data_IF_597259605354
#
_entry.id   IF_597259605354
#
_cell.length_a   1.000
_cell.length_b   1.000
_cell.length_c   1.000
_cell.angle_alpha   90.00
_cell.angle_beta   90.00
_cell.angle_gamma   90.00
#
_symmetry.space_group_name_H-M   'P 1'
#
loop_
_entity.id
_entity.type
_entity.pdbx_description
1 polymer ?
#
# COMPACT_ATOMS: atom_id res chain seq x y z
N UNK A 1 -18.65 3.38 15.49
CA UNK A 1 -17.55 2.88 15.20
C UNK A 1 -16.73 3.35 14.08
N UNK A 2 -15.32 3.97 13.91
CA UNK A 2 -14.46 3.95 12.79
C UNK A 2 -14.10 3.00 12.48
N UNK A 3 -14.20 2.63 10.58
CA UNK A 3 -13.37 1.86 9.82
C UNK A 3 -11.95 2.31 9.52
N UNK A 4 -11.24 1.90 9.12
CA UNK A 4 -10.25 2.28 8.35
C UNK A 4 -9.49 0.97 7.47
N UNK A 5 -10.41 1.06 6.39
CA UNK A 5 -9.97 -0.12 5.67
C UNK A 5 -8.28 0.03 4.87
N UNK A 6 -7.77 1.14 4.97
CA UNK A 6 -6.43 0.99 4.70
C UNK A 6 -5.45 0.80 5.65
N UNK A 7 -5.77 0.72 6.80
CA UNK A 7 -5.30 0.61 8.27
C UNK A 7 -5.16 -1.43 8.18
N UNK A 8 -6.78 -2.03 7.79
CA UNK A 8 -6.65 -2.94 7.92
C UNK A 8 -6.03 -4.07 6.88
N UNK A 9 -5.98 -2.97 6.07
CA UNK A 9 -5.06 -3.75 4.45
C UNK A 9 -3.35 -3.97 4.93
N UNK A 10 -2.86 -2.99 5.46
CA UNK A 10 -1.57 -2.64 5.64
C UNK A 10 -1.19 -3.80 6.82
N UNK A 11 -2.43 -3.70 8.26
CA UNK A 11 -2.11 -4.51 8.92
C UNK A 11 -2.10 -6.08 8.82
N UNK A 12 -3.16 -6.91 7.72
CA UNK A 12 -2.76 -7.74 7.12
C UNK A 12 -1.76 -8.37 6.57
N UNK A 13 -1.44 -7.51 5.53
CA UNK A 13 0.31 -7.79 5.45
C UNK A 13 1.25 -7.57 6.24
N UNK A 14 1.34 -6.78 7.19
CA UNK A 14 2.11 -6.95 8.27
C UNK A 14 2.21 -8.06 9.14
N UNK A 15 1.26 -8.42 9.48
CA UNK A 15 0.79 -9.57 10.40
C UNK A 15 1.11 -11.22 10.07
N UNK A 16 0.65 -11.14 8.05
CA UNK A 16 1.27 -12.25 7.23
C UNK A 16 2.29 -12.36 7.43
N UNK A 17 3.10 -11.37 7.13
CA UNK A 17 4.86 -11.65 7.22
C UNK A 17 5.42 -11.89 8.52
N UNK A 18 4.75 -11.51 9.37
CA UNK A 18 5.36 -11.65 11.12
C UNK A 18 5.29 -13.60 10.98
N UNK A 19 4.07 -13.38 10.55
CA UNK A 19 3.72 -15.03 10.78
C UNK A 19 3.93 -15.85 9.39
N UNK A 20 5.53 -15.78 8.76
CA UNK A 20 5.90 -16.08 7.21
C UNK A 20 5.07 -16.55 6.32
N UNK A 21 3.81 -16.24 6.43
CA UNK A 21 2.77 -16.39 5.14
C UNK A 21 3.38 -17.04 3.82
N UNK A 22 2.85 -17.30 3.04
CA UNK A 22 3.33 -16.74 1.54
C UNK A 22 2.29 -16.04 1.29
N UNK A 23 1.09 -16.02 1.45
CA UNK A 23 -0.36 -16.14 1.14
C UNK A 23 -0.85 -15.14 2.15
N UNK A 24 -1.14 -13.77 1.80
CA UNK A 24 -2.44 -13.11 2.40
C UNK A 24 -3.94 -12.97 1.38
N UNK A 25 -4.87 -13.29 2.11
CA UNK A 25 -6.33 -12.93 1.51
C UNK A 25 -6.94 -11.74 2.36
N UNK A 26 -7.01 -10.74 1.14
CA UNK A 26 -7.27 -8.96 1.81
C UNK A 26 -8.53 -9.05 0.96
N UNK A 27 -10.08 -8.65 1.75
CA UNK A 27 -11.62 -8.20 1.13
C UNK A 27 -10.93 -6.96 0.27
N UNK A 28 -11.36 -6.84 -0.61
CA UNK A 28 -11.02 -6.24 -1.92
C UNK A 28 -11.80 -4.93 -2.18
N UNK A 29 -11.59 -3.95 -2.59
CA UNK A 29 -12.33 -2.54 -3.29
C UNK A 29 -11.29 -1.81 -4.01
N UNK A 30 -11.77 -0.72 -4.65
CA UNK A 30 -10.85 -0.22 -5.91
C UNK A 30 -9.81 0.43 -4.94
N UNK A 31 -9.50 0.91 -4.12
CA UNK A 31 -8.58 1.42 -3.35
C UNK A 31 -7.45 0.60 -3.04
N UNK A 32 -7.45 -1.08 -2.46
CA UNK A 32 -7.30 -1.85 -2.16
C UNK A 32 -6.29 -2.25 -3.31
N UNK A 33 -6.96 -2.57 -4.38
CA UNK A 33 -6.87 -3.09 -5.58
C UNK A 33 -5.44 -1.88 -6.53
N UNK A 34 -5.82 -0.81 -6.19
CA UNK A 34 -4.74 0.16 -6.98
C UNK A 34 -3.51 0.27 -5.64
N UNK A 35 -3.88 0.08 -4.75
CA UNK A 35 -2.18 0.09 -3.77
C UNK A 35 -1.16 -1.31 -4.02
N UNK A 36 -2.46 -2.20 -4.23
CA UNK A 36 -1.72 -3.61 -4.72
C UNK A 36 -1.09 -3.65 -5.84
N UNK A 37 -1.83 -3.19 -6.95
CA UNK A 37 -0.70 -2.89 -8.28
C UNK A 37 0.63 -1.86 -8.07
N UNK A 38 0.60 -1.26 -7.13
CA UNK A 38 1.37 0.12 -6.41
C UNK A 38 2.64 -0.67 -5.99
N UNK A 39 2.06 -1.94 -4.89
CA UNK A 39 3.43 -2.88 -4.40
C UNK A 39 4.18 -3.89 -5.48
N UNK A 40 3.03 -4.41 -6.38
CA UNK A 40 3.36 -4.88 -7.08
C UNK A 40 4.63 -4.54 -8.38
N UNK A 41 4.20 -3.20 -8.61
CA UNK A 41 5.21 -2.41 -9.47
C UNK A 41 6.57 -1.83 -8.70
N UNK A 42 6.70 -1.58 -7.67
CA UNK A 42 7.33 -1.26 -6.75
C UNK A 42 8.25 -2.29 -6.21
N UNK A 43 7.94 -3.33 -6.63
CA UNK A 43 8.68 -4.81 -6.24
C UNK A 43 8.94 -5.55 -5.24
N UNK A 44 7.97 -4.95 -4.30
CA UNK A 44 7.34 -5.26 -2.46
C UNK A 44 6.77 -6.72 -2.35
N UNK A 45 5.94 -6.91 -3.25
CA UNK A 45 5.13 -8.32 -3.60
C UNK A 45 5.80 -8.93 -4.99
N UNK A 46 5.13 -10.11 -4.98
CA UNK A 46 5.56 -11.28 -5.71
C UNK A 46 4.89 -11.19 -6.76
N UNK A 47 3.33 -11.39 -6.90
CA UNK A 47 2.41 -11.54 -7.52
C UNK A 47 0.94 -11.37 -6.84
N UNK A 48 0.16 -10.80 -7.63
CA UNK A 48 -1.31 -10.69 -7.05
C UNK A 48 -2.58 -11.05 -7.95
N UNK A 49 -3.65 -11.83 -7.43
CA UNK A 49 -4.59 -12.03 -8.05
C UNK A 49 -6.15 -11.82 -7.28
N UNK A 50 -6.83 -11.02 -8.15
CA UNK A 50 -8.44 -10.70 -7.84
C UNK A 50 -9.20 -11.67 -8.15
N UNK A 51 -9.74 -12.08 -7.15
CA UNK A 51 -11.21 -13.00 -7.35
C UNK A 51 -12.17 -12.74 -7.06
N UNK A 52 -13.68 -13.07 -7.71
CA UNK A 52 -14.75 -12.64 -6.95
C UNK A 52 -15.29 -13.81 -5.91
N UNK A 53 -15.98 -13.13 -5.37
CA UNK A 53 -16.58 -14.46 -4.21
C UNK A 53 -18.09 -13.86 -4.00
N UNK A 54 -18.81 -13.39 -4.87
CA UNK A 54 -20.19 -13.09 -4.74
C UNK A 54 -20.73 -11.79 -3.66
N UNK A 55 -19.47 -11.04 -3.73
CA UNK A 55 -19.48 -9.70 -2.50
C UNK A 55 -18.57 -9.10 -3.31
N UNK A 56 -18.27 -8.33 -1.92
CA UNK A 56 -16.86 -7.14 -2.91
C UNK A 56 -15.81 -8.26 -3.44
N UNK A 57 -15.70 -9.24 -3.50
CA UNK A 57 -14.53 -10.25 -3.55
C UNK A 57 -13.03 -9.83 -2.84
N UNK A 58 -12.16 -10.57 -3.17
CA UNK A 58 -10.69 -10.78 -2.49
C UNK A 58 -9.34 -10.43 -3.50
N UNK A 59 -8.75 -10.00 -2.63
CA UNK A 59 -7.18 -9.56 -3.49
C UNK A 59 -6.49 -10.80 -2.68
N UNK A 60 -6.04 -11.67 -3.64
CA UNK A 60 -5.28 -12.72 -2.81
C UNK A 60 -3.21 -11.80 -2.91
N UNK A 61 -2.23 -11.69 -2.36
CA UNK A 61 -1.08 -11.51 -2.50
C UNK A 61 0.16 -12.56 -2.13
N UNK A 62 0.78 -12.62 -3.08
CA UNK A 62 1.77 -13.32 -2.72
C UNK A 62 2.85 -12.77 -2.26
N UNK A 63 3.47 -12.87 -1.07
CA UNK A 63 4.61 -11.82 -0.33
C UNK A 63 6.16 -12.36 -0.63
N UNK A 64 6.56 -11.60 -0.61
CA UNK A 64 8.04 -11.61 -1.13
C UNK A 64 9.19 -11.94 0.06
N UNK A 65 10.19 -12.52 0.26
CA UNK A 65 10.88 -12.62 1.35
C UNK A 65 12.16 -12.92 0.81
N UNK A 66 13.52 -12.94 1.15
CA UNK A 66 14.67 -12.74 0.94
C UNK A 66 15.01 -14.00 0.85
N UNK A 67 15.24 -15.24 -0.10
CA UNK A 67 15.49 -16.56 -0.09
C UNK A 67 16.36 -16.87 1.43
N UNK A 68 17.70 -15.98 1.52
CA UNK A 68 18.72 -16.45 2.72
C UNK A 68 18.38 -16.20 3.83
N UNK A 69 17.74 -15.06 4.18
CA UNK A 69 17.67 -14.53 5.43
C UNK A 69 15.92 -14.24 5.79
N UNK A 70 15.61 -15.09 4.99
CA UNK A 70 14.01 -15.05 5.30
C UNK A 70 13.10 -13.55 5.40
N UNK A 71 13.75 -12.41 5.33
CA UNK A 71 13.50 -11.25 5.60
C UNK A 71 12.40 -10.33 5.19
N UNK A 72 10.94 -9.99 5.23
CA UNK A 72 10.10 -9.99 4.16
C UNK A 72 10.83 -8.61 3.33
N UNK A 73 10.34 -8.25 2.07
CA UNK A 73 10.92 -7.42 1.25
C UNK A 73 10.14 -6.02 1.52
N UNK A 74 9.14 -6.00 2.65
CA UNK A 74 8.33 -5.05 3.21
C UNK A 74 9.11 -4.93 4.53
N UNK A 75 9.47 -3.67 4.58
CA UNK A 75 10.28 -3.61 6.08
C UNK A 75 9.05 -3.07 6.97
N UNK A 76 8.75 -1.63 6.36
CA UNK A 76 7.65 -1.23 7.32
C UNK A 76 5.94 -0.49 6.68
N UNK A 77 5.28 -0.79 6.94
CA UNK A 77 4.23 -0.07 6.59
C UNK A 77 3.50 0.56 7.44
N UNK A 78 3.57 2.23 7.18
CA UNK A 78 2.69 2.95 8.24
C UNK A 78 1.79 3.99 7.33
N UNK A 79 0.78 3.92 8.39
CA UNK A 79 -0.47 4.18 8.30
C UNK A 79 -0.07 5.94 8.24
N UNK A 80 -0.67 7.04 7.49
CA UNK A 80 -0.03 8.40 7.48
C UNK A 80 -1.29 8.83 7.78
N UNK A 81 -2.29 8.97 6.96
CA UNK A 81 -4.20 9.85 6.78
C UNK A 81 -4.67 8.52 7.62
N UNK A 82 -5.66 9.39 8.62
CA UNK A 82 -6.54 8.32 9.22
C UNK A 82 -8.24 9.03 9.15
N UNK A 83 -9.45 8.35 9.11
CA UNK A 83 -10.25 8.97 9.44
C UNK A 83 -10.66 10.14 10.27
N UNK A 84 -9.81 9.62 11.96
CA UNK A 84 -10.05 11.21 12.78
C UNK A 84 -8.85 12.01 12.33
N UNK A 85 -8.08 11.67 11.48
CA UNK A 85 -7.13 13.21 10.90
C UNK A 85 -6.62 12.48 9.98
N UNK A 86 -6.92 13.37 8.77
CA UNK A 86 -6.65 13.71 7.44
C UNK A 86 -5.72 14.05 7.19
N UNK A 87 -4.52 13.61 6.21
CA UNK A 87 -3.23 14.06 6.05
C UNK A 87 -3.09 14.79 4.72
N UNK A 88 -3.02 15.75 3.85
CA UNK A 88 -3.16 16.24 2.69
C UNK A 88 -1.72 16.39 2.46
N UNK A 89 -0.82 16.78 1.17
CA UNK A 89 -0.02 17.28 0.63
C UNK A 89 0.00 17.82 -0.42
N UNK A 90 0.59 19.47 -1.01
CA UNK A 90 0.76 19.92 -1.93
C UNK A 90 1.75 19.06 -2.77
N UNK A 91 1.85 19.78 -4.33
CA UNK A 91 3.14 18.66 -4.95
C UNK A 91 4.23 18.79 -4.00
N UNK A 92 4.61 20.59 -3.98
CA UNK A 92 5.61 20.84 -3.68
C UNK A 92 6.51 20.53 -1.95
N UNK A 93 4.87 19.67 -1.41
CA UNK A 93 5.39 19.16 -0.01
C UNK A 93 5.57 17.84 0.15
N UNK A 94 5.49 16.76 -0.82
CA UNK A 94 5.14 15.32 -0.50
C UNK A 94 6.79 15.23 -0.42
N UNK A 95 6.91 14.09 0.79
CA UNK A 95 8.00 13.47 1.11
C UNK A 95 8.32 12.41 0.20
N UNK A 96 10.35 12.82 0.05
CA UNK A 96 10.38 11.01 -0.20
C UNK A 96 10.73 10.06 0.75
N UNK A 97 10.14 9.05 0.78
CA UNK A 97 10.31 8.17 1.80
C UNK A 97 11.62 7.16 1.91
N UNK A 98 12.26 7.31 2.77
CA UNK A 98 13.81 7.11 2.58
C UNK A 98 14.86 7.66 1.80
N UNK A 99 14.58 8.79 1.75
CA UNK A 99 15.33 9.00 0.38
C UNK A 99 15.23 8.11 -0.96
N UNK A 100 13.94 8.42 -1.53
CA UNK A 100 13.47 7.45 -2.94
C UNK A 100 13.61 6.57 -2.54
N UNK A 101 14.20 5.16 -1.39
CA UNK A 101 14.09 3.55 -1.27
C UNK A 101 13.13 3.15 -0.93
N UNK A 102 11.81 4.08 -0.77
CA UNK A 102 10.35 3.98 -0.61
C UNK A 102 9.36 4.23 -0.58
N UNK A 103 8.00 3.57 -1.01
CA UNK A 103 7.20 4.78 -1.72
C UNK A 103 5.78 5.52 -0.58
N UNK A 104 5.56 6.18 -1.06
CA UNK A 104 4.71 7.38 -0.33
C UNK A 104 3.39 6.68 -1.49
N UNK A 105 2.12 6.40 -1.07
CA UNK A 105 1.44 6.40 -1.77
C UNK A 105 -0.07 7.08 -1.33
N UNK A 106 -0.54 8.32 -2.44
CA UNK A 106 -1.28 9.02 -2.11
C UNK A 106 -2.73 8.90 -3.00
N UNK A 107 -3.77 9.29 -2.84
CA UNK A 107 -5.23 9.35 -3.28
C UNK A 107 -5.33 11.15 -3.68
N UNK A 108 -5.32 11.09 -5.26
CA UNK A 108 -5.70 12.53 -5.77
C UNK A 108 -6.89 12.20 -6.67
N UNK A 109 -6.61 13.74 -7.42
CA UNK A 109 -7.57 13.60 -8.45
C UNK A 109 -7.34 13.11 -9.79
N UNK A 110 -6.11 12.87 -10.00
CA UNK A 110 -5.91 11.58 -10.50
C UNK A 110 -5.67 10.38 -10.70
N UNK A 111 -6.44 9.88 -9.50
CA UNK A 111 -6.24 8.12 -8.92
C UNK A 111 -4.89 8.20 -8.16
N UNK A 112 -4.44 6.72 -7.23
CA UNK A 112 -4.02 6.50 -6.86
C UNK A 112 -2.77 6.41 -7.03
N UNK A 113 -1.67 7.83 -6.51
CA UNK A 113 -0.30 7.19 -7.45
C UNK A 113 0.44 7.31 -6.20
N UNK A 114 1.87 6.75 -6.43
CA UNK A 114 2.96 7.24 -6.10
C UNK A 114 3.31 8.40 -5.73
N UNK A 115 4.22 8.96 -4.55
CA UNK A 115 5.16 10.30 -4.66
C UNK A 115 5.82 10.59 -6.23
N UNK A 116 6.40 9.59 -6.60
CA UNK A 116 6.91 9.99 -7.65
C UNK A 116 6.11 10.64 -8.74
N UNK A 117 5.25 9.47 -8.85
CA UNK A 117 4.22 10.06 -10.02
C UNK A 117 3.01 11.11 -9.73
N UNK A 118 3.01 11.68 -8.17
CA UNK A 118 2.17 12.59 -7.87
C UNK A 118 3.45 13.49 -8.27
N UNK A 119 4.32 14.09 -7.87
CA UNK A 119 5.41 15.26 -8.40
C UNK A 119 5.31 15.22 -10.14
N UNK A 120 5.55 14.54 -9.98
CA UNK A 120 5.39 14.31 -11.69
C UNK A 120 4.37 14.55 -12.70
N UNK A 121 3.21 14.92 -12.38
CA UNK A 121 2.42 14.94 -12.79
C UNK A 121 1.03 16.45 -12.17
N UNK A 122 2.49 16.95 -11.34
CA UNK A 122 2.20 18.31 -10.15
C UNK A 122 0.76 18.01 -9.73
N UNK A 123 0.46 16.86 -8.96
CA UNK A 123 -0.86 16.92 -8.20
C UNK A 123 -0.50 16.76 -6.78
N UNK A 124 -1.42 17.03 -5.80
CA UNK A 124 -1.38 16.67 -4.40
C UNK A 124 -2.51 16.03 -4.24
N UNK A 125 -2.19 15.89 -2.97
CA UNK A 125 -3.41 14.68 -2.55
C UNK A 125 -3.64 14.09 -1.32
N UNK A 126 -4.32 13.30 -0.80
CA UNK A 126 -4.81 12.52 0.52
C UNK A 126 -3.17 11.47 0.39
N UNK A 127 -2.46 11.98 1.80
CA UNK A 127 -1.28 10.78 1.81
C UNK A 127 -1.59 9.54 2.97
N UNK A 128 -1.71 8.59 2.03
CA UNK A 128 -2.52 7.51 2.30
C UNK A 128 -1.25 6.77 3.31
N UNK A 129 -0.08 6.23 2.95
CA UNK A 129 0.75 5.68 3.61
C UNK A 129 2.33 5.25 3.26
N UNK A 130 3.20 4.96 4.47
CA UNK A 130 4.23 5.31 3.79
C UNK A 130 4.97 3.71 3.64
N UNK A 131 5.51 3.39 2.46
CA UNK A 131 6.02 1.79 2.40
C UNK A 131 8.03 1.78 2.45
N UNK A 132 7.96 0.76 3.17
CA UNK A 132 9.86 0.81 2.60
C UNK A 132 10.36 -0.70 2.99
#
# INVERSE_FOLDING_TARGET
MVTDPIADFLTRIRNAQMAGHRVVDIPASNLKKRMTEILYKQGYILKYKFEEDNKQGVIKIALKYNADTKQPAIQSLERVSRPGLRQYAKPAEIRRVKNGLGVAILSTSKGVLTDKEAKAQNVGGEVLCYIY
#
